data_IF_821690803508
#
_entry.id   IF_821690803508
#
_cell.length_a   1.000
_cell.length_b   1.000
_cell.length_c   1.000
_cell.angle_alpha   90.00
_cell.angle_beta   90.00
_cell.angle_gamma   90.00
#
_symmetry.space_group_name_H-M   'P 1'
#
loop_
_entity.id
_entity.type
_entity.pdbx_description
1 polymer ?
#
# COMPACT_ATOMS: atom_id res chain seq x y z
N UNK A 1 -9.12 -5.22 -7.21
CA UNK A 1 -8.64 -3.97 -7.46
C UNK A 1 -7.31 -3.81 -6.63
N UNK A 2 -6.88 -4.29 -5.88
CA UNK A 2 -5.58 -3.66 -4.86
C UNK A 2 -4.66 -4.89 -5.81
N UNK A 3 -4.76 -6.58 -5.79
CA UNK A 3 -3.94 -7.26 -6.60
C UNK A 3 -3.58 -6.84 -8.11
N UNK A 4 -4.92 -5.99 -8.83
CA UNK A 4 -4.33 -5.36 -10.00
C UNK A 4 -2.97 -3.91 -9.58
N UNK A 5 -3.38 -3.39 -8.53
CA UNK A 5 -2.56 -2.30 -8.62
C UNK A 5 -1.25 -2.93 -8.01
N UNK A 6 -1.27 -3.73 -7.10
CA UNK A 6 0.16 -4.27 -6.47
C UNK A 6 0.73 -5.07 -7.84
N UNK A 7 0.27 -5.68 -8.84
CA UNK A 7 0.75 -6.07 -10.06
C UNK A 7 1.54 -4.98 -10.83
N UNK A 8 0.50 -3.85 -10.92
CA UNK A 8 1.43 -2.65 -11.45
C UNK A 8 2.54 -2.11 -10.88
N UNK A 9 2.46 -2.32 -9.40
CA UNK A 9 3.88 -1.71 -8.60
C UNK A 9 4.97 -2.86 -9.07
N UNK A 10 4.92 -4.02 -9.25
CA UNK A 10 5.67 -4.57 -9.25
C UNK A 10 6.39 -4.45 -10.92
N UNK A 11 5.42 -4.00 -11.68
CA UNK A 11 5.43 -4.26 -13.43
C UNK A 11 6.43 -3.24 -13.35
N UNK A 12 6.08 -1.35 -12.93
CA UNK A 12 6.65 -1.09 -12.96
C UNK A 12 8.23 -0.21 -11.87
N UNK A 13 8.07 -1.00 -10.92
CA UNK A 13 9.21 -1.04 -10.01
C UNK A 13 10.18 -1.88 -10.44
N UNK A 14 9.67 -2.91 -11.18
CA UNK A 14 11.18 -3.82 -12.12
C UNK A 14 11.53 -3.35 -13.68
N UNK A 15 11.13 -2.30 -13.92
CA UNK A 15 11.40 -2.24 -15.32
C UNK A 15 12.55 -1.09 -15.26
N UNK A 16 13.73 -1.43 -15.87
CA UNK A 16 14.92 -0.54 -15.31
C UNK A 16 14.50 1.11 -15.73
N UNK A 17 13.84 1.27 -17.03
CA UNK A 17 13.86 2.90 -17.66
C UNK A 17 12.35 3.23 -16.71
N UNK A 18 11.49 2.49 -16.50
CA UNK A 18 10.24 3.13 -16.15
C UNK A 18 10.66 3.74 -14.39
N UNK A 19 10.94 2.61 -14.17
CA UNK A 19 11.78 3.16 -12.71
C UNK A 19 12.74 4.13 -12.83
N UNK A 20 13.47 4.44 -13.48
CA UNK A 20 14.60 5.21 -13.93
C UNK A 20 14.01 6.71 -14.07
N UNK A 21 12.75 6.80 -14.66
CA UNK A 21 12.20 7.78 -15.44
C UNK A 21 11.44 8.60 -14.43
N UNK A 22 11.00 7.40 -13.17
CA UNK A 22 9.83 7.68 -12.06
C UNK A 22 10.49 8.27 -10.83
N UNK A 23 12.00 7.86 -10.60
CA UNK A 23 13.02 8.22 -10.00
C UNK A 23 13.36 9.53 -9.70
N UNK A 24 13.40 10.06 -10.89
CA UNK A 24 13.90 11.44 -11.22
C UNK A 24 12.56 12.37 -10.47
N UNK A 25 11.54 12.18 -9.89
CA UNK A 25 9.97 12.73 -10.19
C UNK A 25 10.09 12.75 -8.50
N UNK A 26 10.06 11.24 -7.74
CA UNK A 26 10.31 10.96 -7.04
C UNK A 26 11.02 9.50 -6.15
N UNK A 27 11.21 10.36 -4.69
CA UNK A 27 12.46 9.68 -4.12
C UNK A 27 11.54 7.89 -4.10
N UNK A 28 12.39 6.97 -4.07
CA UNK A 28 12.16 5.50 -3.58
C UNK A 28 10.84 5.37 -2.21
N UNK A 29 11.37 6.33 -1.02
CA UNK A 29 10.73 6.45 0.10
C UNK A 29 9.13 6.88 -0.59
N UNK A 30 9.47 8.03 -1.22
CA UNK A 30 8.04 8.91 -1.23
C UNK A 30 6.93 7.34 -2.48
N UNK A 31 7.78 7.16 -3.67
CA UNK A 31 6.75 5.71 -4.10
C UNK A 31 6.26 5.12 -3.34
N UNK A 32 6.98 3.86 -2.61
CA UNK A 32 6.94 3.33 -1.48
C UNK A 32 5.76 3.59 -0.44
N UNK A 33 6.25 4.80 -0.09
CA UNK A 33 4.88 5.27 0.93
C UNK A 33 3.52 5.66 0.43
N UNK A 34 3.80 6.16 -1.05
CA UNK A 34 2.39 6.42 -1.81
C UNK A 34 1.60 4.78 -2.21
N UNK A 35 2.62 4.23 -2.66
CA UNK A 35 1.80 2.92 -3.42
C UNK A 35 0.99 2.09 -2.45
N UNK A 36 2.33 2.20 -1.08
CA UNK A 36 1.64 0.80 -0.33
C UNK A 36 0.48 1.52 0.72
N UNK A 37 0.72 2.75 0.73
CA UNK A 37 -0.28 3.42 1.30
C UNK A 37 -1.56 3.05 0.39
N UNK A 38 -1.91 3.26 -0.40
CA UNK A 38 -3.10 3.31 -1.54
C UNK A 38 -3.09 1.72 -1.90
N UNK A 39 -2.29 1.11 -1.42
CA UNK A 39 -2.81 -0.33 -1.30
C UNK A 39 -3.59 -1.04 0.12
N UNK A 40 -2.80 0.15 0.82
CA UNK A 40 -3.27 -0.46 2.54
C UNK A 40 -4.94 -0.06 2.90
N UNK A 41 -5.21 1.25 2.08
CA UNK A 41 -6.57 1.68 1.88
C UNK A 41 -7.27 0.96 1.09
N UNK A 42 -7.35 0.22 -0.21
CA UNK A 42 -7.71 -0.83 -1.05
C UNK A 42 -7.80 -2.01 -0.23
N UNK A 43 -7.08 -2.60 0.16
CA UNK A 43 -6.97 -3.69 1.17
C UNK A 43 -8.09 -3.15 2.30
N UNK A 44 -7.95 -2.42 3.08
CA UNK A 44 -9.24 -1.63 4.28
C UNK A 44 -10.70 -1.70 3.60
N UNK A 45 -10.91 -1.64 2.97
CA UNK A 45 -11.93 -0.93 2.28
C UNK A 45 -12.60 -2.18 1.80
N UNK A 46 -11.93 -3.15 1.22
CA UNK A 46 -12.20 -4.47 0.15
C UNK A 46 -12.21 -5.60 1.61
N UNK A 47 -11.80 -5.45 2.52
CA UNK A 47 -12.16 -6.12 3.79
C UNK A 47 -13.21 -6.09 4.05
N UNK A 48 -13.33 -7.35 4.79
CA UNK A 48 -15.13 -7.67 5.66
C UNK A 48 -14.68 -7.82 6.66
N UNK A 49 -15.72 -7.55 8.09
CA UNK A 49 -15.39 -7.66 9.32
C UNK A 49 -15.60 -6.09 10.05
N UNK A 50 -15.06 -6.58 11.27
CA UNK A 50 -14.54 -5.07 12.65
C UNK A 50 -13.31 -4.54 11.52
N UNK A 51 -13.48 -3.77 12.24
CA UNK A 51 -12.56 -2.15 11.81
C UNK A 51 -11.38 -2.80 12.11
N UNK A 52 -10.68 -2.83 13.45
CA UNK A 52 -9.81 -3.44 13.61
C UNK A 52 -9.29 -5.02 12.96
N UNK A 53 -9.86 -5.83 12.32
CA UNK A 53 -9.53 -7.00 11.86
C UNK A 53 -9.09 -6.26 10.33
N UNK A 54 -10.02 -5.15 9.86
CA UNK A 54 -9.38 -5.04 8.63
C UNK A 54 -8.21 -3.80 8.60
N UNK A 55 -8.07 -3.00 9.67
CA UNK A 55 -6.20 -2.31 9.65
C UNK A 55 -5.34 -3.81 9.72
N UNK A 56 -5.62 -4.37 10.82
CA UNK A 56 -4.33 -5.88 10.80
C UNK A 56 -4.06 -6.78 9.59
N UNK A 57 -4.85 -7.06 8.86
CA UNK A 57 -5.31 -7.88 8.07
C UNK A 57 -4.61 -6.70 6.47
N UNK A 58 -4.68 -5.70 6.18
CA UNK A 58 -4.40 -4.97 5.30
C UNK A 58 -2.79 -4.28 5.45
N UNK A 59 -2.22 -3.90 7.10
CA UNK A 59 -1.15 -4.16 7.15
C UNK A 59 -0.27 -5.64 6.78
N UNK A 60 -1.06 -6.65 7.68
CA UNK A 60 -0.01 -7.72 7.55
C UNK A 60 -0.21 -8.20 5.88
N UNK A 61 -1.06 -7.93 5.39
CA UNK A 61 -1.24 -8.03 3.47
C UNK A 61 -0.08 -7.19 2.79
N UNK A 62 0.17 -5.66 3.36
CA UNK A 62 1.02 -5.01 2.76
C UNK A 62 2.30 -5.72 3.02
N UNK A 63 2.84 -6.05 4.33
CA UNK A 63 3.67 -6.33 4.75
C UNK A 63 4.47 -7.72 4.43
N UNK A 64 3.43 -8.24 4.16
CA UNK A 64 4.03 -9.98 2.67
C UNK A 64 4.29 -9.27 1.46
N UNK A 65 3.51 -8.44 0.75
CA UNK A 65 3.37 -7.95 -0.45
C UNK A 65 4.61 -7.26 -0.68
N UNK A 66 5.53 -6.18 0.04
CA UNK A 66 6.58 -5.56 0.33
C UNK A 66 7.97 -6.50 1.00
N UNK A 67 7.60 -8.04 1.25
CA UNK A 67 8.67 -8.23 1.40
C UNK A 67 9.01 -9.25 0.06
N UNK A 68 7.67 -9.90 -0.52
CA UNK A 68 7.72 -10.31 -1.57
C UNK A 68 8.50 -9.41 -2.94
N UNK A 69 7.94 -8.23 -2.49
CA UNK A 69 8.68 -7.29 -3.69
C UNK A 69 10.30 -6.91 -3.22
N UNK A 70 10.72 -7.12 -2.46
CA UNK A 70 12.32 -6.56 -2.03
C UNK A 70 12.86 -8.33 -2.27
N UNK A 71 12.16 -9.25 -1.70
CA UNK A 71 12.80 -10.55 -2.53
C UNK A 71 13.00 -10.94 -3.74
N UNK A 72 11.84 -10.39 -4.92
CA UNK A 72 12.00 -10.05 -5.86
C UNK A 72 13.22 -9.60 -6.58
N UNK A 73 13.10 -8.09 -6.01
CA UNK A 73 14.35 -7.16 -6.41
C UNK A 73 15.45 -7.31 -5.80
N UNK A 74 15.77 -8.36 -5.01
CA UNK A 74 17.49 -8.65 -4.63
C UNK A 74 18.02 -9.87 -5.15
N UNK A 75 17.00 -10.06 -6.66
CA UNK A 75 17.96 -10.87 -8.07
C UNK A 75 17.74 -10.30 -8.68
N UNK A 76 17.64 -9.04 -8.85
CA UNK A 76 17.55 -8.25 -10.40
C UNK A 76 18.95 -7.39 -10.11
N UNK A 77 20.13 -7.60 -11.35
CA UNK A 77 21.50 -7.19 -10.81
C UNK A 77 21.47 -5.50 -10.36
N UNK A 78 20.70 -4.67 -11.16
CA UNK A 78 20.66 -3.28 -11.16
C UNK A 78 19.96 -2.76 -10.04
N UNK A 79 19.51 -3.33 -8.98
CA UNK A 79 18.51 -2.48 -8.04
C UNK A 79 19.13 -4.18 -6.86
N UNK A 80 18.91 -3.50 -5.71
CA UNK A 80 19.44 -4.29 -4.18
C UNK A 80 17.51 -3.90 -3.32
N UNK A 81 17.01 -4.91 -3.05
CA UNK A 81 16.08 -5.25 -2.47
C UNK A 81 17.08 -4.83 -1.23
N UNK A 82 16.19 -3.78 -0.30
CA UNK A 82 16.37 -2.72 1.29
C UNK A 82 15.10 -3.15 2.10
N UNK A 83 15.70 -3.74 2.98
CA UNK A 83 15.04 -3.77 4.71
C UNK A 83 13.81 -2.31 4.88
N UNK A 84 15.21 -1.64 4.70
CA UNK A 84 14.42 0.09 4.95
C UNK A 84 13.11 0.16 4.12
N UNK A 85 13.60 0.03 2.36
CA UNK A 85 12.28 0.20 2.10
C UNK A 85 10.78 -0.75 2.30
N UNK A 86 11.02 -1.89 3.04
CA UNK A 86 10.24 -2.95 3.39
C UNK A 86 9.35 -2.05 5.07
N UNK A 87 10.79 -1.91 5.48
CA UNK A 87 10.15 -0.39 6.69
C UNK A 87 9.16 0.65 6.12
N UNK A 88 9.35 0.95 5.51
CA UNK A 88 8.67 1.64 4.84
C UNK A 88 7.34 1.65 4.25
N UNK A 89 7.33 0.11 3.51
CA UNK A 89 5.63 -0.18 2.87
C UNK A 89 5.00 -0.27 4.74
N UNK A 90 5.46 -0.88 5.31
CA UNK A 90 4.77 -1.66 6.54
C UNK A 90 4.72 0.32 7.47
N UNK A 91 5.34 0.84 7.20
CA UNK A 91 4.91 1.97 8.34
C UNK A 91 3.90 3.20 7.34
N UNK A 92 3.95 3.12 5.86
CA UNK A 92 2.82 3.70 5.00
C UNK A 92 1.21 2.97 5.40
N UNK A 93 1.37 1.52 5.15
CA UNK A 93 0.59 0.69 5.84
C UNK A 93 0.02 1.16 7.14
N UNK A 94 0.43 0.92 8.05
CA UNK A 94 0.10 1.48 9.07
C UNK A 94 -0.68 3.03 9.32
N UNK A 95 0.30 3.67 9.26
CA UNK A 95 -0.29 5.64 8.94
C UNK A 95 -1.39 5.45 8.27
N UNK A 96 -1.67 5.01 7.31
CA UNK A 96 -3.02 4.69 6.52
C UNK A 96 -4.30 4.41 7.36
N UNK A 97 -3.90 2.79 7.84
CA UNK A 97 -4.88 1.42 8.41
C UNK A 97 -5.39 2.46 9.55
N UNK A 98 -4.56 3.00 10.61
CA UNK A 98 -5.48 3.54 11.99
C UNK A 98 -6.16 4.46 12.29
N UNK A 99 -6.25 5.86 11.18
CA UNK A 99 -6.92 6.87 11.37
C UNK A 99 -8.55 5.94 10.63
N UNK A 100 -8.59 5.20 9.54
CA UNK A 100 -9.56 4.23 9.36
C UNK A 100 -9.92 3.77 9.94
N UNK A 101 -9.62 3.02 11.24
CA UNK A 101 -10.56 2.38 12.31
C UNK A 101 -11.70 3.42 12.69
N UNK A 102 -11.25 4.76 13.03
CA UNK A 102 -12.01 5.78 13.71
C UNK A 102 -12.93 6.80 12.45
N UNK A 103 -12.34 6.85 11.53
CA UNK A 103 -12.94 7.71 10.52
C UNK A 103 -13.82 7.01 9.67
N UNK A 104 -14.04 5.31 8.98
CA UNK A 104 -14.53 5.09 8.05
C UNK A 104 -15.88 4.87 8.77
N UNK A 105 -16.34 4.67 9.88
CA UNK A 105 -17.76 4.25 10.18
C UNK A 105 -18.42 5.88 10.40
N UNK A 106 -17.75 6.62 10.59
CA UNK A 106 -18.10 8.13 10.51
C UNK A 106 -18.71 8.51 9.15
N UNK A 107 -17.54 8.01 7.90
CA UNK A 107 -17.87 8.20 6.46
C UNK A 107 -18.97 7.54 6.43
N UNK A 108 -18.88 6.22 6.60
CA UNK A 108 -20.15 5.59 5.80
C UNK A 108 -21.34 6.22 6.64
N UNK A 109 -21.58 6.24 7.91
CA UNK A 109 -22.57 7.01 8.40
C UNK A 109 -22.97 8.34 7.76
N UNK A 110 -21.89 9.22 7.08
CA UNK A 110 -22.43 10.18 7.21
C UNK A 110 -22.90 10.20 5.24
N UNK A 111 -22.20 8.80 4.27
CA UNK A 111 -22.84 8.40 3.14
C UNK A 111 -23.97 8.46 3.25
N UNK A 112 -24.66 7.34 4.06
CA UNK A 112 -25.97 6.87 4.17
C UNK A 112 -26.77 7.78 4.75
N UNK A 113 -26.74 8.88 5.18
CA UNK A 113 -27.11 9.86 6.07
C UNK A 113 -27.76 10.83 4.70
N UNK A 114 -27.04 11.13 4.10
CA UNK A 114 -27.14 11.87 2.56
C UNK A 114 -28.16 11.56 1.87
N UNK A 115 -28.32 10.15 2.06
CA UNK A 115 -29.92 9.81 1.11
C UNK A 115 -30.94 9.51 1.31
N UNK A 116 -31.11 10.43 2.69
CA UNK A 116 -32.58 10.23 3.69
C UNK A 116 -33.01 11.28 3.73
N UNK A 117 -32.55 12.44 3.36
CA UNK A 117 -32.84 14.04 3.22
C UNK A 117 -33.53 14.51 1.61
#
# INVERSE_FOLDING_TARGET
>A
MALFLYALVIIIGDIPGARADVGQYASGVVLHSFGYGVLALLLFSGIAGSMVRRALLSVLMVALMGALDEYIQSFLPYRRGAVSDWLVDITAATVVALPLIVLWPKMAAAALGKGQR
#
